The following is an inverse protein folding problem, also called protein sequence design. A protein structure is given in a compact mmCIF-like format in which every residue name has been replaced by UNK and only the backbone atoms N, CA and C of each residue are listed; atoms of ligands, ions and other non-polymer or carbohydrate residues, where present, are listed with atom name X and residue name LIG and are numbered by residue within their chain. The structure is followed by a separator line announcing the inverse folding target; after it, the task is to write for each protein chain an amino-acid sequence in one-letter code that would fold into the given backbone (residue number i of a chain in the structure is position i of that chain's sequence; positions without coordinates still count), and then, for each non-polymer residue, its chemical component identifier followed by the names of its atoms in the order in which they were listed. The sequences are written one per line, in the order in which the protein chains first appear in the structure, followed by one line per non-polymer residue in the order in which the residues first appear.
data_IF_219201853132
#
_entry.id   IF_219201853132
#
_cell.length_a   1.000
_cell.length_b   1.000
_cell.length_c   1.000
_cell.angle_alpha   90.00
_cell.angle_beta   90.00
_cell.angle_gamma   90.00
#
_symmetry.space_group_name_H-M   'P 1'
#
loop_
_entity.id
_entity.type
_entity.pdbx_description
1 polymer ?
#
# COMPACT_ATOMS: atom_id res chain seq x y z
N UNK A 1 22.61 4.09 -11.16
CA UNK A 1 23.26 2.35 -10.60
C UNK A 1 22.17 2.01 -11.89
N UNK A 2 22.61 0.96 -12.78
CA UNK A 2 21.72 -0.05 -13.68
C UNK A 2 21.73 -1.16 -12.30
N UNK A 3 20.29 -1.48 -12.25
CA UNK A 3 20.86 -3.14 -11.70
C UNK A 3 20.49 -3.85 -12.55
N UNK A 4 21.23 -5.00 -12.63
CA UNK A 4 21.10 -6.10 -13.84
C UNK A 4 19.88 -6.89 -13.21
N UNK A 5 19.59 -7.36 -14.29
CA UNK A 5 18.02 -8.26 -14.73
C UNK A 5 17.03 -7.36 -14.17
N UNK A 6 16.76 -6.11 -13.62
CA UNK A 6 15.93 -5.53 -13.91
C UNK A 6 14.75 -5.57 -15.52
N UNK A 7 15.28 -5.20 -16.13
CA UNK A 7 15.33 -4.49 -17.35
C UNK A 7 14.67 -5.84 -18.43
N UNK A 8 15.22 -7.27 -17.89
CA UNK A 8 14.93 -8.43 -18.71
C UNK A 8 13.44 -9.22 -17.82
N UNK A 9 12.91 -8.14 -16.54
CA UNK A 9 12.32 -8.95 -15.79
C UNK A 9 10.73 -8.92 -16.15
N UNK A 10 10.03 -9.76 -15.79
CA UNK A 10 8.27 -9.34 -16.04
C UNK A 10 7.69 -7.87 -15.85
N UNK A 11 8.13 -7.45 -14.99
CA UNK A 11 7.61 -5.98 -13.95
C UNK A 11 8.25 -4.77 -14.98
N UNK A 12 9.21 -5.19 -15.92
CA UNK A 12 10.03 -3.89 -16.55
C UNK A 12 9.31 -3.15 -17.05
N UNK A 13 9.10 -1.75 -17.07
CA UNK A 13 8.58 -1.00 -17.82
C UNK A 13 6.94 -0.73 -17.11
N UNK A 14 6.75 -1.48 -15.93
CA UNK A 14 5.12 -1.30 -15.22
C UNK A 14 5.48 -0.55 -13.90
N UNK A 15 4.11 -0.27 -13.70
CA UNK A 15 3.96 1.04 -12.24
C UNK A 15 3.25 0.27 -11.23
N UNK A 16 4.00 -0.67 -10.16
CA UNK A 16 3.37 -0.83 -9.10
C UNK A 16 2.94 0.66 -8.48
N UNK A 17 1.06 -0.05 -8.06
CA UNK A 17 0.22 1.00 -7.22
C UNK A 17 -0.51 0.43 -6.55
N UNK A 18 -0.82 1.06 -5.30
CA UNK A 18 -1.76 0.62 -3.94
C UNK A 18 -3.02 0.65 -4.39
N UNK A 19 -3.59 -0.24 -4.19
CA UNK A 19 -5.08 -0.16 -4.67
C UNK A 19 -5.57 0.33 -3.09
N UNK A 20 -7.25 0.83 -3.38
CA UNK A 20 -7.81 1.64 -2.09
C UNK A 20 -7.87 0.63 -1.30
N UNK A 21 -7.34 1.04 0.48
CA UNK A 21 -7.37 0.52 1.40
C UNK A 21 -7.29 1.60 2.43
N UNK A 22 -7.28 1.91 3.59
CA UNK A 22 -6.98 2.83 4.76
C UNK A 22 -5.66 2.35 5.08
N UNK A 23 -4.60 3.66 5.34
CA UNK A 23 -3.22 2.92 5.78
C UNK A 23 -3.21 4.39 6.56
N UNK A 24 -1.98 4.29 7.40
CA UNK A 24 -1.19 5.30 8.13
C UNK A 24 0.21 4.92 8.18
N UNK A 25 1.32 6.37 8.56
CA UNK A 25 2.58 5.82 9.35
C UNK A 25 2.21 5.95 10.57
N UNK A 26 3.45 5.44 11.08
CA UNK A 26 3.64 4.82 12.47
C UNK A 26 5.46 4.53 12.54
N UNK A 27 5.80 4.96 13.93
CA UNK A 27 7.50 5.19 14.10
C UNK A 27 7.88 6.36 13.34
N UNK A 28 8.87 6.22 14.22
CA UNK A 28 10.07 7.21 13.57
C UNK A 28 10.46 6.95 12.63
N UNK A 29 10.88 7.78 11.35
CA UNK A 29 11.65 7.26 10.44
C UNK A 29 12.78 6.53 10.45
N UNK A 30 13.10 5.06 9.31
CA UNK A 30 13.82 4.11 9.19
C UNK A 30 14.89 5.18 8.33
N UNK A 31 15.87 4.36 7.98
CA UNK A 31 16.56 4.19 6.35
C UNK A 31 15.61 4.69 4.95
N UNK A 32 15.69 5.79 4.53
CA UNK A 32 14.72 6.01 3.36
C UNK A 32 15.33 7.17 2.62
N UNK A 33 15.07 7.10 0.93
CA UNK A 33 15.51 7.87 0.25
C UNK A 33 14.77 9.28 0.54
N UNK A 34 15.32 10.40 0.04
CA UNK A 34 14.97 11.91 0.36
C UNK A 34 13.47 11.75 -0.97
N UNK A 35 12.71 11.53 -1.23
CA UNK A 35 11.38 11.26 -2.07
C UNK A 35 10.52 12.38 -1.70
N UNK A 36 9.70 12.90 -2.78
CA UNK A 36 8.22 13.18 -2.53
C UNK A 36 7.36 11.85 -2.01
N UNK A 37 6.46 12.50 -1.45
CA UNK A 37 5.74 11.01 -0.91
C UNK A 37 6.36 9.94 0.10
N UNK A 38 7.40 9.65 -0.11
CA UNK A 38 8.49 8.70 1.24
C UNK A 38 8.54 9.45 2.48
N UNK A 39 8.33 8.48 3.48
CA UNK A 39 8.75 9.16 4.94
C UNK A 39 9.67 8.13 5.73
N UNK A 40 9.70 6.97 5.21
CA UNK A 40 10.65 6.00 5.93
C UNK A 40 10.00 5.35 7.07
N UNK A 41 8.94 5.88 7.60
CA UNK A 41 7.84 5.68 8.93
C UNK A 41 7.43 3.98 8.37
N UNK A 42 7.07 3.18 9.33
CA UNK A 42 5.94 2.42 9.32
C UNK A 42 4.90 1.96 8.79
N UNK A 43 4.42 1.75 8.37
CA UNK A 43 2.93 1.49 7.52
C UNK A 43 1.86 0.61 8.57
N UNK A 44 1.09 1.02 8.81
CA UNK A 44 0.01 0.41 9.27
C UNK A 44 -1.35 0.23 7.92
N UNK A 45 -2.20 -0.66 7.94
CA UNK A 45 -2.89 -0.87 7.21
C UNK A 45 -4.52 -1.29 8.17
N UNK A 46 -5.75 -0.94 7.59
CA UNK A 46 -6.80 -1.26 8.45
C UNK A 46 -7.61 -2.02 7.37
N UNK A 47 -8.54 -3.23 7.72
CA UNK A 47 -8.88 -3.97 6.89
C UNK A 47 -10.09 -4.39 7.92
N UNK A 48 -11.07 -4.33 6.72
CA UNK A 48 -12.61 -4.61 7.54
C UNK A 48 -12.60 -6.19 7.40
N UNK A 49 -13.40 -7.04 8.61
CA UNK A 49 -13.28 -8.28 8.53
C UNK A 49 -14.18 -8.49 8.10
N UNK A 50 -14.98 -9.23 6.64
CA UNK A 50 -15.99 -9.48 6.04
C UNK A 50 -16.28 -11.13 6.77
N UNK A 51 -17.23 -10.92 7.51
CA UNK A 51 -18.18 -12.01 8.81
C UNK A 51 -19.30 -12.31 7.45
N UNK A 52 -19.27 -14.03 7.65
CA UNK A 52 -20.11 -14.58 6.89
C UNK A 52 -21.71 -14.39 7.67
N UNK A 53 -22.45 -15.02 7.46
CA UNK A 53 -24.24 -15.15 8.54
C UNK A 53 -23.64 -15.85 10.36
N UNK A 54 -23.12 -16.61 10.00
CA UNK A 54 -22.43 -17.57 11.32
C UNK A 54 -21.39 -17.00 12.05
N UNK A 55 -20.51 -16.57 11.60
CA UNK A 55 -19.18 -15.77 12.39
C UNK A 55 -19.75 -14.39 12.79
N UNK A 56 -20.37 -13.93 12.10
CA UNK A 56 -21.63 -12.87 12.75
C UNK A 56 -22.09 -13.22 14.10
N UNK A 57 -22.77 -14.19 13.90
CA UNK A 57 -23.36 -14.41 15.31
C UNK A 57 -22.30 -14.63 16.54
N UNK A 58 -21.27 -15.59 15.82
CA UNK A 58 -20.22 -15.75 16.73
C UNK A 58 -19.26 -14.15 17.36
N UNK A 59 -19.43 -13.71 16.55
CA UNK A 59 -19.08 -12.36 16.44
C UNK A 59 -19.38 -11.19 17.61
N UNK A 60 -20.80 -11.17 17.73
CA UNK A 60 -21.42 -10.72 18.64
C UNK A 60 -21.04 -11.22 19.89
N UNK A 61 -21.22 -13.18 19.71
CA UNK A 61 -21.34 -13.78 21.28
C UNK A 61 -19.99 -13.33 22.02
N UNK A 62 -18.66 -13.38 21.37
CA UNK A 62 -17.36 -12.96 21.83
C UNK A 62 -16.78 -11.56 21.84
N UNK A 63 -17.67 -10.88 21.09
CA UNK A 63 -17.09 -9.49 20.97
C UNK A 63 -15.77 -9.12 19.84
N UNK A 64 -15.57 -10.02 18.43
CA UNK A 64 -14.64 -10.27 17.87
C UNK A 64 -14.34 -8.98 17.11
N UNK A 65 -13.05 -8.38 17.36
CA UNK A 65 -12.92 -7.02 16.62
C UNK A 65 -13.59 -7.12 14.92
N UNK A 66 -14.07 -6.10 14.56
CA UNK A 66 -14.65 -6.07 12.93
C UNK A 66 -13.31 -5.68 12.10
N UNK A 67 -12.51 -4.87 12.74
CA UNK A 67 -11.30 -5.10 11.63
C UNK A 67 -9.89 -5.35 12.17
N UNK A 68 -9.12 -5.53 11.30
CA UNK A 68 -7.70 -6.24 11.10
C UNK A 68 -6.64 -4.78 11.05
N UNK A 69 -5.80 -4.74 11.73
CA UNK A 69 -4.31 -3.60 11.85
C UNK A 69 -3.44 -4.78 11.43
N UNK A 70 -2.59 -4.19 10.51
CA UNK A 70 -1.17 -4.89 10.01
C UNK A 70 -0.32 -4.22 9.72
N UNK A 71 0.53 -4.01 10.69
CA UNK A 71 1.74 -3.50 10.40
C UNK A 71 2.78 -4.06 9.58
N UNK A 72 3.35 -3.30 8.37
CA UNK A 72 4.15 -3.91 7.10
C UNK A 72 5.48 -3.39 8.20
N UNK A 73 6.56 -4.66 7.76
CA UNK A 73 7.43 -4.73 8.02
C UNK A 73 8.39 -3.22 7.76
N UNK A 74 9.59 -3.03 7.93
CA UNK A 74 10.90 -2.09 7.05
C UNK A 74 11.02 -2.32 5.90
N UNK A 75 10.94 -3.32 5.47
CA UNK A 75 10.71 -3.42 3.95
C UNK A 75 9.92 -3.36 2.96
N UNK A 76 8.63 -4.18 3.29
CA UNK A 76 7.45 -3.65 2.88
C UNK A 76 6.69 -2.16 3.31
N UNK A 77 6.70 -1.85 4.53
CA UNK A 77 6.70 -0.28 4.03
C UNK A 77 7.32 0.27 3.22
N UNK A 78 8.92 0.58 3.28
CA UNK A 78 9.26 1.02 2.07
C UNK A 78 8.45 0.80 0.93
N UNK A 79 8.52 -0.37 0.49
CA UNK A 79 7.45 -0.38 -0.78
C UNK A 79 6.58 -0.08 -1.06
N UNK A 80 5.50 -0.16 0.36
CA UNK A 80 4.07 0.47 0.18
C UNK A 80 4.05 2.08 -0.27
N UNK A 81 5.49 2.85 0.28
CA UNK A 81 5.56 4.26 0.01
C UNK A 81 6.10 4.83 -1.46
N UNK A 82 6.52 3.70 -1.60
CA UNK A 82 7.22 3.57 -3.33
C UNK A 82 6.26 3.76 -4.02
N UNK A 83 5.55 2.51 -4.17
CA UNK A 83 4.31 1.87 -5.21
C UNK A 83 3.24 3.06 -5.35
N UNK A 84 3.22 3.93 -5.32
CA UNK A 84 1.96 5.07 -5.73
C UNK A 84 2.19 5.07 -7.15
N UNK A 85 2.96 4.35 -8.18
CA UNK A 85 2.20 3.74 -9.45
C UNK A 85 2.69 4.95 -10.19
N UNK A 86 3.29 5.89 -10.15
CA UNK A 86 3.93 7.11 -10.24
C UNK A 86 5.55 6.57 -10.86
N UNK A 87 6.25 5.76 -9.80
CA UNK A 87 7.62 4.90 -10.55
C UNK A 87 7.37 3.95 -10.77
N UNK A 88 8.34 3.35 -12.12
CA UNK A 88 9.03 2.42 -12.41
C UNK A 88 9.10 1.46 -11.48
N UNK A 89 9.46 0.31 -11.66
CA UNK A 89 9.42 -0.85 -11.08
C UNK A 89 10.97 -0.83 -11.18
N UNK A 90 11.95 -0.93 -12.06
CA UNK A 90 13.53 -0.76 -11.99
C UNK A 90 13.37 0.64 -10.67
N UNK A 91 12.78 1.71 -11.03
CA UNK A 91 12.74 2.54 -10.08
C UNK A 91 12.70 2.41 -8.70
N UNK A 92 11.93 1.30 -8.46
CA UNK A 92 11.21 1.00 -7.08
C UNK A 92 12.52 0.07 -6.55
N UNK A 93 13.08 -1.16 -7.34
CA UNK A 93 14.38 -1.29 -6.81
C UNK A 93 15.55 -0.49 -7.06
N UNK A 94 15.79 0.28 -7.71
CA UNK A 94 16.87 1.09 -7.34
C UNK A 94 16.93 1.74 -5.53
N UNK A 95 15.59 2.50 -5.53
CA UNK A 95 15.23 3.53 -4.34
C UNK A 95 15.85 1.79 -3.50
N UNK A 96 15.37 0.65 -3.19
CA UNK A 96 15.31 -0.66 -2.43
C UNK A 96 16.55 -0.79 -1.67
N UNK A 97 17.18 -1.00 -3.19
CA UNK A 97 18.83 -1.08 -3.29
C UNK A 97 19.56 -0.17 -2.30
N UNK A 98 19.07 1.12 -2.89
CA UNK A 98 20.24 2.29 -2.28
C UNK A 98 20.05 2.48 -0.87
N UNK A 99 18.40 1.92 -0.37
CA UNK A 99 18.32 2.05 0.60
C UNK A 99 18.59 1.19 1.79
N UNK A 100 18.78 -0.34 1.25
CA UNK A 100 18.94 -1.17 2.14
C UNK A 100 20.14 -2.59 1.95
N UNK A 101 20.58 -1.96 0.94
CA UNK A 101 21.88 -2.51 0.28
C UNK A 101 22.08 -3.79 0.53
N UNK A 102 22.69 -4.60 1.20
CA UNK A 102 22.91 -6.25 1.70
C UNK A 102 21.83 -6.78 1.49
N UNK A 103 20.92 -6.09 2.38
CA UNK A 103 19.54 -6.96 3.10
C UNK A 103 18.84 -7.26 1.85
N UNK A 104 18.62 -6.28 0.97
CA UNK A 104 18.01 -6.48 0.00
C UNK A 104 18.31 -7.45 -1.13
N UNK A 105 19.36 -7.77 -1.36
CA UNK A 105 19.83 -8.57 -2.09
C UNK A 105 19.55 -10.04 -2.05
N UNK A 106 19.47 -10.30 -3.85
CA UNK A 106 18.84 -9.89 -4.90
C UNK A 106 18.09 -9.30 -4.98
N UNK A 107 18.38 -7.80 -5.20
CA UNK A 107 16.76 -6.81 -5.09
C UNK A 107 15.82 -7.03 -6.35
N UNK A 108 15.87 -7.09 -7.55
CA UNK A 108 15.20 -7.38 -8.17
C UNK A 108 14.23 -8.58 -7.93
N UNK A 109 14.42 -9.95 -7.06
CA UNK A 109 13.97 -10.74 -6.99
C UNK A 109 13.01 -10.55 -5.87
N UNK A 110 13.97 -9.95 -4.80
CA UNK A 110 13.20 -9.35 -3.84
C UNK A 110 12.22 -8.33 -3.64
N UNK A 111 12.22 -7.15 -4.30
CA UNK A 111 11.07 -6.06 -4.90
C UNK A 111 9.98 -6.60 -5.54
N UNK A 112 10.36 -7.70 -6.65
CA UNK A 112 9.19 -8.69 -7.06
C UNK A 112 8.21 -9.08 -6.10
N UNK A 113 8.91 -10.04 -5.40
CA UNK A 113 8.51 -10.84 -4.15
C UNK A 113 7.68 -10.04 -3.12
N UNK A 114 8.07 -8.98 -3.04
CA UNK A 114 7.03 -7.93 -1.81
C UNK A 114 5.78 -7.61 -2.41
N UNK A 115 6.61 -6.89 -3.62
CA UNK A 115 4.55 -6.61 -4.46
C UNK A 115 4.14 -8.02 -4.65
N UNK A 116 4.45 -9.06 -4.74
CA UNK A 116 3.70 -10.08 -5.44
C UNK A 116 2.93 -10.53 -3.75
N UNK A 117 3.67 -10.16 -2.78
CA UNK A 117 2.89 -10.50 -1.70
C UNK A 117 1.73 -9.65 -1.32
N UNK A 118 1.91 -8.32 -1.64
CA UNK A 118 1.09 -7.14 -0.97
C UNK A 118 -0.17 -7.57 -2.80
N UNK A 119 -0.04 -7.98 -3.93
CA UNK A 119 -0.59 -8.38 -5.13
C UNK A 119 -2.00 -8.93 -4.56
N UNK A 120 -0.95 -10.16 -4.10
CA UNK A 120 -1.66 -11.61 -3.85
C UNK A 120 -2.95 -11.15 -2.11
N UNK A 121 -2.59 -10.14 -1.81
CA UNK A 121 -3.71 -9.95 -0.55
C UNK A 121 -4.67 -8.93 -0.91
N UNK A 122 -4.64 -8.36 -2.35
CA UNK A 122 -5.37 -7.36 -2.83
C UNK A 122 -5.04 -6.12 -2.10
N UNK A 123 -3.52 -5.66 -1.88
CA UNK A 123 -3.33 -3.85 -1.57
C UNK A 123 -2.50 -3.58 -2.56
N UNK A 124 -2.18 -4.02 -3.69
CA UNK A 124 -1.29 -3.76 -4.34
C UNK A 124 -1.76 -4.19 -6.17
N UNK A 125 -1.06 -3.27 -7.15
CA UNK A 125 -1.78 -3.92 -8.38
C UNK A 125 -0.45 -3.17 -9.35
N UNK A 126 0.20 -3.79 -10.42
CA UNK A 126 0.97 -3.27 -11.34
C UNK A 126 0.17 -3.03 -12.74
N UNK A 127 1.12 -1.13 -13.23
CA UNK A 127 0.42 -0.84 -13.91
C UNK A 127 0.69 -0.91 -14.93
N UNK A 128 0.61 -0.20 -16.55
CA UNK A 128 1.46 -0.48 -17.67
C UNK A 128 1.69 0.84 -18.11
N UNK A 129 1.14 1.55 -17.35
CA UNK A 129 1.35 3.12 -17.63
C UNK A 129 1.14 3.95 -16.22
N UNK A 130 1.53 4.98 -16.23
CA UNK A 130 1.71 5.67 -14.79
C UNK A 130 0.26 6.30 -14.48
N UNK A 131 0.26 5.95 -13.34
CA UNK A 131 -1.52 6.03 -12.36
C UNK A 131 -1.84 7.54 -12.66
N UNK A 132 -3.24 7.28 -13.44
CA UNK A 132 -3.42 8.32 -13.97
C UNK A 132 -4.89 8.99 -12.74
N UNK A 133 -4.24 8.45 -11.62
CA UNK A 133 -5.27 9.19 -10.42
C UNK A 133 -6.68 7.81 -10.65
N UNK A 134 -6.90 7.13 -10.56
CA UNK A 134 -8.52 6.54 -11.05
C UNK A 134 -9.28 6.29 -9.59
N UNK A 135 -8.30 6.69 -8.23
CA UNK A 135 -9.46 6.08 -6.94
C UNK A 135 -7.99 6.64 -6.25
N UNK A 136 -8.06 6.57 -5.25
CA UNK A 136 -7.57 7.14 -3.26
C UNK A 136 -6.48 5.88 -3.24
N UNK A 137 -5.17 6.59 -3.13
CA UNK A 137 -4.07 5.73 -3.43
C UNK A 137 -3.26 6.66 -1.98
N UNK A 138 -4.25 7.53 -1.04
CA UNK A 138 -3.55 8.08 -0.07
C UNK A 138 -3.95 7.93 1.42
N UNK A 139 -3.35 8.14 2.23
CA UNK A 139 -3.54 7.86 3.70
C UNK A 139 -4.84 8.44 4.28
N UNK A 140 -5.10 7.24 5.61
CA UNK A 140 -6.58 7.86 5.85
C UNK A 140 -7.96 7.85 5.38
N UNK A 141 -7.51 7.40 4.15
CA UNK A 141 -8.73 7.36 3.36
C UNK A 141 -9.44 5.87 3.18
N UNK A 142 -10.78 5.30 4.17
CA UNK A 142 -11.75 4.74 4.11
C UNK A 142 -12.37 4.46 2.88
N UNK A 143 -12.27 3.13 2.11
CA UNK A 143 -12.64 2.78 1.30
C UNK A 143 -14.09 2.87 1.20
N UNK A 144 -14.99 3.09 0.14
CA UNK A 144 -16.24 3.36 -0.18
C UNK A 144 -17.66 2.33 0.64
N UNK A 145 -16.79 0.73 0.41
CA UNK A 145 -17.22 -0.25 0.77
C UNK A 145 -16.97 -0.90 1.97
N UNK A 146 -15.66 0.02 2.72
CA UNK A 146 -15.93 -0.46 4.17
C UNK A 146 -15.90 0.34 5.27
N UNK A 147 -16.28 -0.25 6.40
CA UNK A 147 -16.61 0.53 7.84
C UNK A 147 -15.09 0.16 8.89
N UNK A 148 -14.54 1.76 9.10
CA UNK A 148 -13.74 1.29 10.33
C UNK A 148 -13.77 1.59 11.69
N UNK A 149 -13.78 1.40 12.68
CA UNK A 149 -13.86 1.71 13.80
C UNK A 149 -13.37 2.78 14.18
N UNK A 150 -13.16 3.42 14.99
CA UNK A 150 -12.34 5.09 15.45
C UNK A 150 -11.16 4.73 15.63
N UNK A 151 -10.23 5.22 15.84
CA UNK A 151 -8.68 4.71 16.12
C UNK A 151 -8.60 4.90 17.68
N UNK A 152 -8.10 4.04 18.59
CA UNK A 152 -8.09 4.13 20.23
C UNK A 152 -7.30 5.00 20.15
N UNK A 153 -5.96 5.78 19.58
CA UNK A 153 -5.00 6.16 19.97
C UNK A 153 -4.07 6.02 20.80
N UNK A 154 -3.67 4.33 20.79
CA UNK A 154 -3.09 3.83 21.49
C UNK A 154 -1.85 3.97 20.56
N UNK A 155 -1.98 3.94 19.43
CA UNK A 155 -0.56 4.26 18.56
C UNK A 155 -0.89 5.77 17.83
N UNK A 156 0.46 6.48 18.24
CA UNK A 156 0.18 7.75 16.96
C UNK A 156 0.06 6.95 15.82
N UNK A 157 -0.51 7.50 15.02
CA UNK A 157 -0.80 7.01 13.37
C UNK A 157 -1.06 8.37 12.65
N UNK A 158 -0.33 8.69 11.95
CA UNK A 158 -0.18 9.80 10.95
C UNK A 158 -0.60 9.47 9.51
N UNK A 159 -1.95 10.22 9.62
CA UNK A 159 -2.80 9.67 8.67
C UNK A 159 -3.34 10.64 7.47
N UNK A 160 -2.07 11.20 7.44
CA UNK A 160 -2.21 12.96 6.34
C UNK A 160 -1.04 12.74 4.88
N UNK A 161 -2.13 13.69 4.26
CA UNK A 161 -1.20 13.07 2.61
C UNK A 161 0.15 13.71 2.69
N UNK A 162 0.99 13.12 2.47
CA UNK A 162 2.71 13.41 2.72
C UNK A 162 3.01 14.49 0.83
N UNK A 163 2.11 14.81 -0.05
CA UNK A 163 2.41 14.64 -1.27
C UNK A 163 1.10 15.14 -1.78
N UNK A 164 0.97 15.73 -3.22
CA UNK A 164 -0.17 16.22 -4.11
C UNK A 164 -0.73 15.23 -4.09
N UNK A 165 0.34 13.89 -4.97
CA UNK A 165 -0.88 12.51 -4.81
C UNK A 165 -2.00 12.00 -4.49
N UNK A 166 -1.16 12.20 -2.95
CA UNK A 166 -2.46 11.50 -2.15
C UNK A 166 -3.57 12.07 -1.74
N UNK A 167 -3.27 13.66 -2.18
CA UNK A 167 -4.58 14.02 -1.46
C UNK A 167 -5.75 13.45 -2.15
N UNK A 168 -7.22 13.44 -1.34
CA UNK A 168 -8.08 13.09 -1.68
C UNK A 168 -8.71 13.26 -2.77
N UNK A 169 -8.69 12.34 -4.28
CA UNK A 169 -9.77 12.88 -5.35
C UNK A 169 -11.27 13.32 -4.93
N UNK A 170 -11.61 14.34 -5.04
CA UNK A 170 -12.66 15.48 -4.85
C UNK A 170 -13.64 14.87 -5.99
N UNK A 171 -14.34 14.02 -5.61
CA UNK A 171 -15.33 13.47 -6.68
C UNK A 171 -16.01 14.68 -6.48
N UNK A 172 -16.55 15.36 -8.05
CA UNK A 172 -17.95 15.81 -7.82
C UNK A 172 -18.44 15.44 -8.86
N UNK A 173 -19.37 14.19 -8.34
CA UNK A 173 -19.98 13.47 -8.64
C UNK A 173 -20.47 12.14 -7.68
N UNK A 174 -21.43 11.98 -7.29
CA UNK A 174 -21.57 10.70 -5.92
C UNK A 174 -22.15 9.20 -6.73
N UNK A 175 -21.65 9.24 -8.38
CA UNK A 175 -22.04 8.22 -8.89
C UNK A 175 -20.59 7.30 -9.59
N UNK A 176 -19.51 7.32 -9.47
CA UNK A 176 -18.25 6.84 -9.37
C UNK A 176 -18.21 5.54 -9.35
N UNK A 177 -18.51 4.48 -10.35
CA UNK A 177 -18.24 3.14 -10.44
C UNK A 177 -16.58 3.17 -10.14
N UNK A 178 -16.34 2.54 -8.78
CA UNK A 178 -15.01 2.05 -8.75
C UNK A 178 -14.76 0.68 -9.22
N UNK A 179 -13.52 -0.53 -9.95
CA UNK A 179 -13.51 -1.19 -10.98
C UNK A 179 -13.88 -2.18 -9.93
N UNK A 180 -14.83 -3.13 -10.40
CA UNK A 180 -15.11 -4.22 -9.50
C UNK A 180 -12.87 -5.32 -9.80
N UNK A 181 -12.60 -5.11 -9.01
CA UNK A 181 -11.59 -6.26 -9.07
C UNK A 181 -11.95 -7.82 -9.03
N UNK A 182 -12.92 -8.20 -9.96
CA UNK A 182 -12.69 -9.97 -9.86
C UNK A 182 -11.55 -10.99 -9.86
N UNK A 183 -11.25 -11.43 -9.04
CA UNK A 183 -10.82 -12.75 -9.07
C UNK A 183 -10.42 -13.38 -10.13
N UNK A 184 -9.93 -13.68 -11.34
CA UNK A 184 -9.59 -14.43 -12.08
C UNK A 184 -8.79 -15.61 -11.43
#
# INVERSE_FOLDING_TARGET
MEIVGSESHEYSGTYPCRVPVWWGRFSEPGPHPQLDGVTGKLVLLRIEKRFNRFERLLAKLFRAPREVRRPLDRLNSMLWELCDGTREFEEVCRHMDATFNEEMAPVVDRTYTGIEALRTRNLMTVLREPYARKWNTGPGIVPKHQTLGQLDGTIDIDSTPSHEGEHPIIEDNPQGHEPDVQSS
#
